data_IF_365974679399
#
_entry.id   IF_365974679399
#
_cell.length_a   1.000
_cell.length_b   1.000
_cell.length_c   1.000
_cell.angle_alpha   90.00
_cell.angle_beta   90.00
_cell.angle_gamma   90.00
#
_symmetry.space_group_name_H-M   'P 1'
#
loop_
_entity.id
_entity.type
_entity.pdbx_description
1 polymer ?
#
# COMPACT_ATOMS: atom_id res chain seq x y z
N UNK A 1 10.74 0.49 -8.52
CA UNK A 1 9.28 0.70 -9.75
C UNK A 1 10.35 0.52 -11.03
N UNK A 2 9.74 0.10 -12.24
CA UNK A 2 10.17 0.02 -13.65
C UNK A 2 9.75 0.29 -14.45
N UNK A 3 10.12 1.31 -15.33
CA UNK A 3 8.83 1.67 -16.35
C UNK A 3 7.59 2.57 -15.80
N UNK A 4 7.75 3.10 -14.61
CA UNK A 4 6.26 3.50 -13.81
C UNK A 4 5.66 2.07 -13.20
N UNK A 5 5.81 1.05 -13.34
CA UNK A 5 5.03 0.14 -12.51
C UNK A 5 5.89 -0.63 -11.25
N UNK A 6 5.41 -0.73 -10.20
CA UNK A 6 5.73 -1.41 -8.89
C UNK A 6 6.07 -2.63 -9.45
N UNK A 7 7.22 -3.35 -9.50
CA UNK A 7 7.30 -4.64 -9.92
C UNK A 7 7.77 -5.47 -8.39
N UNK A 8 8.39 -4.44 -7.47
CA UNK A 8 8.23 -5.25 -6.40
C UNK A 8 7.93 -4.61 -5.01
N UNK A 9 7.65 -5.10 -4.11
CA UNK A 9 7.09 -4.27 -2.76
C UNK A 9 7.32 -4.74 -1.50
N UNK A 10 8.22 -4.40 -0.67
CA UNK A 10 8.17 -4.88 0.71
C UNK A 10 8.13 -3.54 0.96
N UNK A 11 7.47 -4.01 2.74
CA UNK A 11 7.04 -2.97 3.75
C UNK A 11 7.46 -3.12 5.24
N UNK A 12 8.15 -2.50 5.64
CA UNK A 12 8.77 -3.00 7.10
C UNK A 12 8.37 -2.17 7.74
N UNK A 13 8.08 -2.25 9.23
CA UNK A 13 7.99 -2.46 10.45
C UNK A 13 7.03 -2.56 11.54
N UNK A 14 6.66 -1.87 12.70
CA UNK A 14 6.08 -2.75 13.57
C UNK A 14 4.60 -2.17 13.21
N UNK A 15 4.12 -3.12 12.69
CA UNK A 15 2.55 -2.44 12.46
C UNK A 15 1.63 -3.19 13.51
N UNK A 16 0.68 -2.58 14.06
CA UNK A 16 -0.01 -3.21 15.17
C UNK A 16 -1.34 -3.94 14.45
N UNK A 17 -1.21 -3.99 13.31
CA UNK A 17 -3.15 -4.14 12.89
C UNK A 17 -2.69 -5.93 12.56
N UNK A 18 -3.99 -6.14 12.30
CA UNK A 18 -4.62 -8.07 12.63
C UNK A 18 -4.62 -8.84 10.86
N UNK A 19 -3.90 -7.85 10.45
CA UNK A 19 -4.12 -8.49 8.69
C UNK A 19 -2.13 -8.83 8.23
N UNK A 20 -2.23 -9.80 7.18
CA UNK A 20 -0.93 -9.99 6.90
C UNK A 20 -0.72 -8.85 5.89
N UNK A 21 0.30 -7.83 6.45
CA UNK A 21 1.16 -6.95 5.17
C UNK A 21 1.61 -7.48 3.92
N UNK A 22 1.85 -8.80 3.78
CA UNK A 22 2.40 -8.48 2.68
C UNK A 22 1.28 -8.77 1.59
N UNK A 23 -0.41 -8.84 1.99
CA UNK A 23 -1.65 -8.81 1.06
C UNK A 23 -1.49 -7.95 0.32
N UNK A 24 -1.05 -6.51 1.07
CA UNK A 24 -0.66 -5.20 0.67
C UNK A 24 0.17 -4.60 0.08
N UNK A 25 1.64 -5.63 0.13
CA UNK A 25 2.85 -5.95 -0.67
C UNK A 25 2.41 -6.27 -2.08
N UNK A 26 1.44 -7.37 -2.36
CA UNK A 26 1.05 -8.35 -3.13
C UNK A 26 0.23 -7.31 -4.52
N UNK A 27 -0.83 -6.76 -3.71
CA UNK A 27 -1.61 -5.65 -4.30
C UNK A 27 -1.73 -4.42 -4.81
N UNK A 28 -0.05 -4.16 -4.64
CA UNK A 28 0.66 -2.50 -4.64
C UNK A 28 1.76 -3.28 -6.09
N UNK A 29 1.70 -5.08 -6.10
CA UNK A 29 3.10 -5.38 -7.08
C UNK A 29 2.15 -5.58 -8.47
N UNK A 30 2.28 -4.75 -9.66
CA UNK A 30 1.83 -4.42 -11.16
C UNK A 30 0.75 -3.51 -11.08
N UNK A 31 0.54 -2.69 -9.88
CA UNK A 31 0.31 -1.63 -10.25
C UNK A 31 0.94 -0.46 -10.57
N UNK A 32 0.64 0.48 -11.56
CA UNK A 32 1.27 1.98 -11.98
C UNK A 32 1.90 2.56 -10.70
N UNK A 33 2.71 3.12 -10.88
CA UNK A 33 3.24 4.29 -9.73
C UNK A 33 2.61 5.67 -9.92
N UNK A 34 1.61 5.89 -10.13
CA UNK A 34 0.44 7.06 -10.10
C UNK A 34 -0.18 7.27 -9.18
N UNK A 35 -0.27 8.36 -8.48
CA UNK A 35 -1.34 8.95 -7.56
C UNK A 35 -2.60 8.30 -7.39
N UNK A 36 -3.19 8.48 -8.63
CA UNK A 36 -4.65 8.24 -8.96
C UNK A 36 -5.10 6.83 -8.94
N UNK A 37 -3.97 5.85 -9.38
CA UNK A 37 -4.18 4.79 -9.24
C UNK A 37 -3.88 4.01 -8.05
N UNK A 38 -2.94 4.42 -7.18
CA UNK A 38 -2.63 3.88 -6.01
C UNK A 38 -3.96 4.36 -5.09
N UNK A 39 -4.32 5.45 -5.32
CA UNK A 39 -5.57 5.77 -4.49
C UNK A 39 -6.67 5.19 -4.91
N UNK A 40 -7.36 4.39 -5.98
CA UNK A 40 -8.06 3.60 -6.50
C UNK A 40 -7.99 2.18 -5.79
N UNK A 41 -6.38 1.95 -6.15
CA UNK A 41 -5.83 0.36 -4.98
C UNK A 41 -6.41 0.39 -3.82
N UNK A 42 -5.80 1.48 -3.17
CA UNK A 42 -6.42 1.71 -1.56
C UNK A 42 -7.30 1.83 -0.92
N UNK A 43 -8.79 2.20 -2.17
CA UNK A 43 -10.00 2.03 -1.63
C UNK A 43 -10.43 1.02 -1.91
N UNK A 44 -10.07 0.10 -2.20
CA UNK A 44 -10.09 -1.72 -1.85
C UNK A 44 -9.82 -2.29 -1.13
N UNK A 45 -8.59 -1.59 -0.34
CA UNK A 45 -8.47 -2.13 0.81
C UNK A 45 -8.55 -1.46 2.25
N UNK A 46 -8.80 -2.09 3.16
CA UNK A 46 -9.14 -1.70 4.62
C UNK A 46 -7.39 -1.34 5.32
N UNK A 47 -6.66 -0.43 4.76
CA UNK A 47 -5.69 0.00 5.58
C UNK A 47 -5.24 -0.13 6.69
N UNK A 48 -6.44 0.23 7.60
CA UNK A 48 -6.15 0.23 8.81
C UNK A 48 -5.90 -1.12 9.80
N UNK A 49 -6.71 -2.36 9.16
CA UNK A 49 -6.75 -3.29 9.34
C UNK A 49 -4.77 -4.05 9.24
N UNK A 50 -4.46 -3.51 8.32
CA UNK A 50 -3.24 -3.86 8.24
C UNK A 50 -2.00 -2.65 9.12
N UNK A 51 -2.29 -1.56 9.20
CA UNK A 51 -1.50 -0.95 10.04
C UNK A 51 -1.77 0.08 10.95
N UNK A 52 -3.22 -0.19 11.46
CA UNK A 52 -3.24 0.34 12.70
C UNK A 52 -4.29 1.48 12.51
N UNK A 53 -3.79 2.64 13.45
CA UNK A 53 -4.42 3.76 13.43
C UNK A 53 -3.81 4.81 12.61
N UNK A 54 -3.42 4.27 11.14
CA UNK A 54 -3.11 5.02 10.04
C UNK A 54 -4.07 4.96 9.12
N UNK A 55 -4.83 6.31 8.39
CA UNK A 55 -5.45 6.47 7.44
C UNK A 55 -4.93 6.34 5.91
N UNK A 56 -5.69 6.02 4.99
CA UNK A 56 -5.24 5.79 3.71
C UNK A 56 -4.74 6.65 2.88
N UNK A 57 -5.16 7.87 3.35
CA UNK A 57 -4.40 9.60 2.99
C UNK A 57 -2.77 9.34 3.24
N UNK A 58 -2.70 9.23 4.64
CA UNK A 58 -1.41 9.20 5.00
C UNK A 58 -0.52 8.28 4.76
N UNK A 59 -1.45 6.97 4.57
CA UNK A 59 -0.46 5.94 3.70
C UNK A 59 -0.35 6.27 2.72
N UNK A 60 -0.98 6.76 1.11
CA UNK A 60 -0.81 7.34 0.42
C UNK A 60 0.56 7.98 0.16
N UNK A 61 0.63 9.21 1.17
CA UNK A 61 2.00 9.76 1.21
C UNK A 61 2.98 9.43 1.42
N UNK A 62 3.20 8.51 2.46
CA UNK A 62 4.40 7.79 2.62
C UNK A 62 4.55 7.00 1.36
N UNK A 63 3.85 6.32 0.43
CA UNK A 63 4.51 6.03 -0.75
C UNK A 63 4.69 6.57 -2.14
N UNK A 64 3.84 7.24 -2.02
CA UNK A 64 4.20 8.53 -3.28
C UNK A 64 4.95 9.71 -2.95
#
# INVERSE_FOLDING_TARGET
VQKGVIENCKIYGDFFGVGDVKEVEQALIGTRYDKSELERMLQEIDVKAYFGNIEKTDFLQLIY
#
